data_IF_641021173771
#
_entry.id   IF_641021173771
#
_cell.length_a   1.000
_cell.length_b   1.000
_cell.length_c   1.000
_cell.angle_alpha   90.00
_cell.angle_beta   90.00
_cell.angle_gamma   90.00
#
_symmetry.space_group_name_H-M   'P 1'
#
loop_
_entity.id
_entity.type
_entity.pdbx_description
1 polymer ?
#
# COMPACT_ATOMS: atom_id res chain seq x y z
N UNK A 1 20.86 4.23 51.82
CA UNK A 1 21.63 4.89 51.06
C UNK A 1 20.96 4.37 50.21
N UNK A 2 20.99 5.07 48.72
CA UNK A 2 19.80 4.31 47.70
C UNK A 2 20.85 3.76 46.39
N UNK A 3 21.01 3.03 45.57
CA UNK A 3 21.66 2.39 44.45
C UNK A 3 21.35 2.90 43.39
N UNK A 4 21.47 4.29 42.88
CA UNK A 4 21.16 5.23 41.84
C UNK A 4 22.23 5.91 41.37
N UNK A 5 23.34 5.40 41.40
CA UNK A 5 24.83 6.24 40.70
C UNK A 5 25.52 5.11 40.11
N UNK A 6 25.26 3.79 39.83
CA UNK A 6 26.38 3.58 39.09
C UNK A 6 25.87 2.92 37.43
N UNK A 7 25.22 3.35 36.76
CA UNK A 7 24.82 3.18 35.44
C UNK A 7 24.42 4.33 34.56
N UNK A 8 25.83 5.47 34.06
CA UNK A 8 25.18 6.51 33.60
C UNK A 8 26.72 6.62 33.25
N UNK A 9 28.05 6.23 33.61
CA UNK A 9 29.26 6.48 33.01
C UNK A 9 29.67 5.71 31.94
N UNK A 10 28.75 4.87 31.44
CA UNK A 10 28.95 3.65 30.22
C UNK A 10 28.55 4.28 28.88
N UNK A 11 28.22 5.41 28.87
CA UNK A 11 27.22 5.97 26.99
C UNK A 11 28.54 5.83 26.01
N UNK A 12 28.82 4.85 25.21
CA UNK A 12 29.61 5.15 24.34
C UNK A 12 29.37 6.31 23.47
N UNK A 13 30.69 7.54 23.42
CA UNK A 13 30.98 8.52 22.81
C UNK A 13 30.75 8.13 20.95
N UNK A 14 30.12 6.95 20.37
CA UNK A 14 30.01 7.21 18.98
C UNK A 14 28.22 7.42 18.47
N UNK A 15 28.54 8.54 17.90
CA UNK A 15 27.00 8.86 16.61
C UNK A 15 27.35 7.87 16.19
N UNK A 16 26.05 6.98 16.33
CA UNK A 16 25.54 6.34 15.63
C UNK A 16 25.06 6.41 13.88
N UNK A 17 25.88 6.86 12.95
CA UNK A 17 24.56 7.33 11.60
C UNK A 17 24.31 6.08 11.23
N UNK A 18 22.91 5.96 11.56
CA UNK A 18 21.57 4.61 10.98
C UNK A 18 20.82 5.54 9.57
N UNK A 19 21.27 4.69 8.53
CA UNK A 19 20.70 5.25 7.37
C UNK A 19 19.13 4.02 7.52
N UNK A 20 17.73 5.38 7.72
CA UNK A 20 16.50 5.20 8.32
C UNK A 20 16.01 5.09 6.77
N UNK A 21 15.84 4.21 6.18
CA UNK A 21 14.70 4.51 4.70
C UNK A 21 13.01 5.10 5.15
N UNK A 22 12.82 6.05 5.23
CA UNK A 22 11.60 6.96 5.62
C UNK A 22 10.53 7.08 4.24
N UNK A 23 10.66 6.81 3.27
CA UNK A 23 10.26 6.51 2.25
C UNK A 23 10.38 4.77 1.53
N UNK A 24 9.48 4.11 1.80
CA UNK A 24 9.93 2.50 1.75
C UNK A 24 9.53 2.89 -0.25
N UNK A 25 10.36 2.31 -1.21
CA UNK A 25 10.15 2.06 -2.22
C UNK A 25 9.30 0.91 -3.11
N UNK A 26 8.73 0.45 -4.07
CA UNK A 26 8.16 -0.45 -4.31
C UNK A 26 9.16 -2.13 -4.29
N UNK A 27 10.94 -1.52 -4.30
CA UNK A 27 12.00 -2.36 -3.91
C UNK A 27 12.23 -2.88 -2.70
N UNK A 28 12.00 -2.02 -1.77
CA UNK A 28 11.76 -2.08 -0.20
C UNK A 28 10.59 -3.63 -0.27
N UNK A 29 9.86 -2.92 -0.33
CA UNK A 29 8.39 -3.69 -0.41
C UNK A 29 8.53 -5.24 -0.65
N UNK A 30 8.77 -5.08 -2.07
CA UNK A 30 9.48 -6.56 -2.75
C UNK A 30 10.53 -7.52 -2.07
N UNK A 31 11.35 -6.76 -1.33
CA UNK A 31 12.48 -7.32 -0.41
C UNK A 31 11.77 -7.98 0.77
N UNK A 32 11.09 -7.27 1.56
CA UNK A 32 10.13 -7.72 2.34
C UNK A 32 9.45 -8.99 2.22
N UNK A 33 8.44 -9.09 0.76
CA UNK A 33 6.94 -9.63 0.47
C UNK A 33 8.16 -10.85 0.45
N UNK A 34 9.47 -10.95 -0.64
CA UNK A 34 10.37 -12.09 -0.80
C UNK A 34 10.81 -13.11 0.22
N UNK A 35 11.39 -12.28 1.67
CA UNK A 35 11.92 -12.74 2.49
C UNK A 35 11.16 -13.15 3.58
N UNK A 36 9.83 -12.89 3.57
CA UNK A 36 8.36 -12.89 4.17
C UNK A 36 7.52 -14.25 4.05
N UNK A 37 7.69 -14.61 3.08
CA UNK A 37 7.22 -15.89 1.78
C UNK A 37 7.77 -16.85 1.90
N UNK A 38 9.79 -16.41 1.86
CA UNK A 38 10.54 -17.59 2.03
C UNK A 38 10.39 -18.14 3.36
N UNK A 39 10.20 -17.31 4.26
CA UNK A 39 10.07 -17.75 5.89
C UNK A 39 8.97 -18.98 5.83
N UNK A 40 8.12 -18.90 4.76
CA UNK A 40 6.40 -19.44 4.85
C UNK A 40 7.08 -20.76 4.01
N UNK A 41 8.23 -20.61 3.52
CA UNK A 41 7.82 -21.99 2.22
C UNK A 41 6.95 -21.73 1.31
N UNK A 42 6.61 -20.46 1.13
CA UNK A 42 6.33 -19.51 -0.30
C UNK A 42 7.37 -19.03 -0.73
N UNK A 43 7.38 -18.69 -2.64
CA UNK A 43 7.77 -17.68 -3.27
C UNK A 43 6.76 -16.50 -3.60
N UNK A 44 7.55 -15.47 -3.44
CA UNK A 44 6.79 -14.25 -3.87
C UNK A 44 6.76 -14.13 -5.04
N UNK A 45 5.36 -13.60 -6.01
CA UNK A 45 4.75 -13.50 -7.00
C UNK A 45 5.01 -12.08 -7.24
N UNK A 46 5.44 -11.55 -8.61
CA UNK A 46 4.93 -10.11 -8.61
C UNK A 46 3.86 -9.60 -8.71
N UNK A 47 2.62 -10.43 -8.43
CA UNK A 47 1.20 -10.09 -8.25
C UNK A 47 1.14 -9.94 -6.84
N UNK A 48 1.61 -10.62 -5.94
CA UNK A 48 1.58 -10.22 -4.74
C UNK A 48 2.44 -9.32 -4.14
N UNK A 49 3.41 -8.56 -4.81
CA UNK A 49 4.58 -8.15 -4.55
C UNK A 49 4.10 -6.80 -4.88
N UNK A 50 3.00 -6.47 -5.77
CA UNK A 50 2.10 -5.31 -6.20
C UNK A 50 0.77 -5.17 -5.71
N UNK A 51 0.41 -6.44 -5.12
CA UNK A 51 -1.13 -6.05 -3.93
C UNK A 51 -0.43 -5.80 -2.78
N UNK A 52 0.75 -5.99 -2.19
CA UNK A 52 0.92 -5.55 -1.25
C UNK A 52 1.61 -4.52 -0.76
N UNK A 53 2.30 -4.00 -2.32
CA UNK A 53 2.89 -2.41 -2.58
C UNK A 53 1.17 -1.31 -2.53
N UNK A 54 0.39 -2.05 -3.07
CA UNK A 54 -1.09 -0.93 -3.01
C UNK A 54 -1.68 -1.37 -1.78
N UNK A 55 -1.98 -2.33 -0.96
CA UNK A 55 -2.36 -1.95 0.11
C UNK A 55 -1.94 -2.06 1.77
N UNK A 56 -0.62 -2.40 1.77
CA UNK A 56 0.09 -2.57 2.73
C UNK A 56 0.43 -1.15 2.87
N UNK A 57 -0.02 -0.42 3.91
CA UNK A 57 0.54 1.15 4.14
C UNK A 57 2.06 1.31 3.97
N UNK A 58 2.54 0.24 4.96
CA UNK A 58 3.97 0.22 5.13
C UNK A 58 4.90 -1.20 4.61
N UNK A 59 5.81 -1.60 4.28
CA UNK A 59 6.89 -2.54 4.53
C UNK A 59 6.78 -3.51 5.63
N UNK A 60 6.38 -3.11 6.81
CA UNK A 60 6.30 -3.48 8.41
C UNK A 60 4.87 -4.28 8.16
N UNK A 61 4.03 -3.11 7.87
CA UNK A 61 2.67 -4.20 7.54
C UNK A 61 2.78 -5.25 6.65
N UNK A 62 3.19 -4.80 5.54
CA UNK A 62 3.35 -6.51 5.02
C UNK A 62 3.82 -7.69 5.58
N UNK A 63 5.44 -6.99 6.26
CA UNK A 63 6.06 -8.46 7.37
C UNK A 63 4.76 -8.91 8.26
N UNK A 64 3.90 -7.85 9.07
CA UNK A 64 3.37 -8.26 9.89
C UNK A 64 2.05 -9.36 9.01
N UNK A 65 1.56 -8.51 7.97
CA UNK A 65 0.36 -9.77 7.18
C UNK A 65 1.02 -11.05 6.74
N UNK A 66 2.26 -10.82 6.52
CA UNK A 66 2.40 -12.55 6.01
C UNK A 66 2.90 -13.16 7.13
N UNK A 67 3.59 -12.70 8.41
CA UNK A 67 4.02 -13.21 9.17
C UNK A 67 2.68 -13.99 10.43
N UNK A 68 1.88 -13.03 9.96
CA UNK A 68 0.88 -13.47 11.08
C UNK A 68 -0.64 -13.94 10.02
N UNK A 69 -0.93 -13.58 9.16
CA UNK A 69 -1.95 -14.09 8.67
C UNK A 69 -1.78 -15.74 7.67
N UNK A 70 -0.17 -15.42 7.65
CA UNK A 70 0.44 -17.34 7.02
C UNK A 70 0.23 -18.09 7.38
N UNK A 71 0.50 -19.34 6.97
CA UNK A 71 1.00 -20.80 8.48
C UNK A 71 2.22 -20.87 6.81
N UNK A 72 2.97 -21.72 7.74
CA UNK A 72 4.04 -22.30 6.99
C UNK A 72 3.49 -23.63 6.12
N UNK A 73 3.89 -23.43 4.85
CA UNK A 73 3.87 -24.34 3.98
C UNK A 73 5.34 -25.32 4.00
N UNK A 74 4.87 -27.11 3.47
CA UNK A 74 5.83 -28.12 3.92
C UNK A 74 6.95 -28.40 2.34
N UNK A 75 6.60 -27.76 1.48
CA UNK A 75 6.29 -28.17 0.50
C UNK A 75 6.42 -26.49 -0.28
N UNK A 76 7.80 -26.10 -1.04
CA UNK A 76 8.18 -24.70 -1.75
C UNK A 76 6.59 -25.06 -2.94
N UNK A 77 6.35 -23.16 -3.18
CA UNK A 77 5.52 -23.24 -3.72
C UNK A 77 5.07 -21.67 -4.01
N UNK A 78 4.64 -21.27 -5.33
CA UNK A 78 4.54 -20.13 -5.10
C UNK A 78 3.06 -19.43 -4.49
N UNK A 79 3.16 -18.13 -3.85
CA UNK A 79 1.93 -17.54 -3.30
C UNK A 79 1.21 -17.24 -3.87
N UNK A 80 -0.35 -17.55 -3.65
CA UNK A 80 -1.63 -17.28 -4.58
C UNK A 80 -1.95 -16.39 -3.76
N UNK A 81 -3.40 -14.90 -4.85
CA UNK A 81 -3.76 -14.09 -4.58
C UNK A 81 -4.97 -14.14 -3.27
N UNK A 82 -5.65 -15.79 -3.57
CA UNK A 82 -6.46 -15.99 -2.01
C UNK A 82 -5.59 -15.69 -0.95
N UNK A 83 -4.36 -16.25 -0.64
CA UNK A 83 -3.47 -15.93 0.72
C UNK A 83 -2.88 -14.50 0.71
N UNK A 84 -2.57 -13.58 -0.07
CA UNK A 84 -2.71 -12.34 -0.12
C UNK A 84 -4.01 -11.70 0.27
N UNK A 85 -4.90 -11.96 -0.08
CA UNK A 85 -5.91 -11.34 0.37
C UNK A 85 -5.95 -12.17 2.11
N UNK A 86 -6.11 -13.06 2.30
CA UNK A 86 -6.17 -13.73 3.85
C UNK A 86 -5.10 -12.97 4.57
N UNK A 87 -3.64 -12.47 4.29
CA UNK A 87 -2.72 -12.21 4.54
C UNK A 87 -3.14 -10.90 5.12
N UNK A 88 -3.64 -10.12 4.46
CA UNK A 88 -4.23 -8.61 4.20
C UNK A 88 -5.19 -8.23 5.23
N UNK A 89 -6.07 -9.32 4.87
CA UNK A 89 -7.16 -9.57 6.12
C UNK A 89 -7.31 -9.36 7.56
N UNK A 90 -5.72 -9.71 7.75
CA UNK A 90 -5.13 -10.17 9.17
C UNK A 90 -5.04 -8.51 9.91
N UNK A 91 -4.50 -7.83 8.79
CA UNK A 91 -4.17 -6.14 9.49
C UNK A 91 -5.62 -5.75 9.94
N UNK A 92 -5.38 -4.18 10.98
CA UNK A 92 -6.59 -3.63 11.30
C UNK A 92 -6.61 -2.42 9.79
N UNK A 93 -7.83 -1.96 9.92
CA UNK A 93 -8.21 -0.87 8.82
C UNK A 93 -6.91 -0.11 8.72
N UNK A 94 -6.89 0.69 9.93
CA UNK A 94 -5.54 1.64 9.87
C UNK A 94 -4.52 1.20 9.03
N UNK A 95 -3.89 0.09 8.84
CA UNK A 95 -2.63 -0.05 8.25
C UNK A 95 -2.84 -0.69 6.70
N UNK A 96 -4.16 -0.48 6.62
CA UNK A 96 -4.46 -0.83 4.64
C UNK A 96 -4.17 0.96 4.90
N UNK A 97 -4.07 0.76 2.91
CA UNK A 97 -4.09 1.74 2.06
C UNK A 97 -3.53 3.03 2.40
N UNK A 98 -2.42 3.61 2.00
CA UNK A 98 -1.90 4.77 2.50
C UNK A 98 -2.77 5.68 2.15
N UNK A 99 -2.88 6.75 2.61
CA UNK A 99 -3.95 8.17 2.93
C UNK A 99 -4.92 7.79 2.68
N UNK A 100 -5.66 6.81 2.26
CA UNK A 100 -7.17 6.27 2.31
C UNK A 100 -8.16 6.96 3.97
N UNK A 101 -9.17 7.21 3.68
CA UNK A 101 -9.85 7.74 4.54
C UNK A 101 -10.38 6.48 5.21
N UNK A 102 -10.40 7.54 6.78
CA UNK A 102 -11.07 5.91 7.39
C UNK A 102 -12.39 5.21 6.96
N UNK A 103 -12.98 5.69 5.98
CA UNK A 103 -14.54 4.54 5.85
C UNK A 103 -13.92 3.86 4.73
N UNK A 104 -12.98 4.37 3.64
CA UNK A 104 -12.47 3.62 2.66
C UNK A 104 -12.02 2.51 2.85
N UNK A 105 -10.97 2.99 4.13
CA UNK A 105 -10.64 1.97 4.78
C UNK A 105 -11.21 0.52 5.35
N UNK A 106 -12.08 0.76 6.04
CA UNK A 106 -12.98 0.24 6.77
C UNK A 106 -13.61 -0.93 5.69
N UNK A 107 -14.13 -0.43 4.56
CA UNK A 107 -15.01 -0.86 3.43
C UNK A 107 -13.78 -2.12 2.88
N UNK A 108 -12.92 -1.74 2.66
CA UNK A 108 -11.61 -2.57 2.14
C UNK A 108 -11.41 -3.97 3.34
N UNK A 109 -11.14 -3.35 4.33
CA UNK A 109 -11.04 -4.31 5.55
C UNK A 109 -12.41 -4.96 5.61
N UNK A 110 -13.10 -4.59 5.31
CA UNK A 110 -14.36 -5.42 5.96
C UNK A 110 -14.60 -6.26 4.60
N UNK A 111 -14.32 -5.92 3.03
CA UNK A 111 -14.72 -6.70 2.01
C UNK A 111 -13.35 -7.97 1.73
N UNK A 112 -12.30 -7.65 2.42
CA UNK A 112 -10.93 -8.65 2.63
C UNK A 112 -11.43 -9.01 3.66
N UNK A 113 -11.97 -9.92 4.67
CA UNK A 113 -12.35 -10.31 5.86
C UNK A 113 -13.22 -10.96 5.17
N UNK A 114 -14.24 -10.88 4.29
CA UNK A 114 -15.58 -11.69 3.86
C UNK A 114 -15.38 -12.94 2.77
N UNK A 115 -15.21 -13.90 2.11
CA UNK A 115 -15.63 -14.79 0.81
C UNK A 115 -16.89 -14.90 0.41
N UNK A 116 -17.59 -13.45 0.30
CA UNK A 116 -18.73 -13.75 0.30
C UNK A 116 -19.07 -11.92 -0.71
N UNK A 117 -19.88 -11.86 -1.89
CA UNK A 117 -20.38 -10.64 -2.21
C UNK A 117 -21.17 -9.64 -0.93
N UNK A 118 -21.00 -8.77 -0.78
CA UNK A 118 -22.06 -8.07 0.21
C UNK A 118 -22.96 -7.18 -0.55
N UNK A 119 -24.34 -6.91 -0.42
CA UNK A 119 -24.66 -5.56 -0.54
C UNK A 119 -24.13 -3.78 0.06
N UNK A 120 -24.62 -3.05 -0.59
CA UNK A 120 -24.29 -1.93 0.20
C UNK A 120 -24.41 -1.72 1.44
N UNK A 121 -25.91 -2.40 2.20
CA UNK A 121 -26.18 -2.20 3.41
C UNK A 121 -25.44 -3.24 4.30
N UNK A 122 -24.92 -4.32 3.93
CA UNK A 122 -24.11 -5.67 4.57
C UNK A 122 -23.09 -5.16 4.57
N UNK A 123 -22.66 -4.11 3.68
CA UNK A 123 -21.02 -3.75 4.04
C UNK A 123 -20.99 -2.48 4.31
N UNK A 124 -21.80 -1.78 4.94
CA UNK A 124 -22.08 -0.76 5.51
C UNK A 124 -22.03 -1.24 7.17
N UNK A 125 -23.48 -2.30 7.44
CA UNK A 125 -23.00 -2.72 8.45
C UNK A 125 -21.71 -3.38 9.23
N UNK A 126 -21.46 -4.31 8.55
CA UNK A 126 -20.01 -4.65 9.06
C UNK A 126 -18.65 -3.93 9.32
N UNK A 127 -18.89 -3.14 8.10
CA UNK A 127 -17.79 -2.19 8.15
C UNK A 127 -17.89 -1.10 9.53
N UNK A 128 -19.51 -0.88 10.09
CA UNK A 128 -19.35 -0.23 11.07
C UNK A 128 -19.82 1.62 10.73
N UNK A 129 -20.07 1.70 9.16
CA UNK A 129 -19.97 3.22 8.70
C UNK A 129 -22.19 3.55 8.02
N UNK A 130 -22.01 4.30 8.00
CA UNK A 130 -23.57 4.52 7.14
C UNK A 130 -23.26 4.00 5.78
N UNK A 131 -24.59 3.58 5.37
CA UNK A 131 -24.94 3.29 4.21
C UNK A 131 -24.38 4.37 3.00
N UNK A 132 -24.76 5.59 3.37
CA UNK A 132 -24.35 6.67 2.66
C UNK A 132 -22.53 6.78 2.31
N UNK A 133 -21.56 6.52 3.37
CA UNK A 133 -20.79 6.79 3.68
C UNK A 133 -20.29 5.33 2.24
N UNK A 134 -20.85 4.72 1.81
CA UNK A 134 -20.57 3.35 1.13
C UNK A 134 -21.09 3.78 -0.47
N UNK A 135 -22.44 4.65 -0.08
CA UNK A 135 -22.63 5.43 -1.72
C UNK A 135 -21.55 5.97 -2.28
N UNK A 136 -20.80 6.74 -1.34
CA UNK A 136 -20.35 8.23 -1.55
C UNK A 136 -18.91 7.72 -2.45
N UNK A 137 -18.15 6.41 -1.58
CA UNK A 137 -16.91 6.24 -2.31
C UNK A 137 -17.02 4.50 -2.89
N UNK A 138 -18.21 3.93 -2.75
CA UNK A 138 -18.03 2.77 -4.17
C UNK A 138 -18.01 3.61 -5.19
N UNK A 139 -18.27 4.45 -5.97
CA UNK A 139 -18.02 4.38 -6.70
C UNK A 139 -17.12 4.56 -7.79
N UNK A 140 -15.94 5.06 -6.90
CA UNK A 140 -14.37 5.34 -7.29
C UNK A 140 -14.06 4.44 -7.20
N UNK A 141 -14.43 3.23 -5.76
CA UNK A 141 -13.36 1.92 -5.96
C UNK A 141 -14.09 0.90 -7.32
N UNK A 142 -15.34 1.24 -7.86
CA UNK A 142 -15.94 0.11 -9.15
C UNK A 142 -15.15 1.03 -10.24
N UNK A 143 -15.63 2.42 -10.25
CA UNK A 143 -14.55 2.62 -11.25
C UNK A 143 -12.96 2.55 -12.04
N UNK A 144 -12.63 2.58 -10.59
CA UNK A 144 -10.74 1.86 -11.03
C UNK A 144 -11.17 0.10 -11.13
N UNK A 145 -11.98 -0.22 -11.25
CA UNK A 145 -11.99 -1.81 -11.13
C UNK A 145 -11.04 -2.36 -9.79
N UNK A 146 -11.40 -1.76 -8.90
CA UNK A 146 -10.66 -2.75 -7.16
C UNK A 146 -11.92 -3.42 -6.53
N UNK A 147 -13.45 -2.76 -7.01
CA UNK A 147 -14.66 -3.53 -6.71
C UNK A 147 -15.10 -3.78 -7.59
N UNK A 148 -16.37 -5.16 -7.42
CA UNK A 148 -17.45 -5.38 -8.52
C UNK A 148 -18.16 -4.94 -7.86
N UNK A 149 -19.21 -4.24 -8.72
CA UNK A 149 -20.37 -4.21 -8.45
C UNK A 149 -21.36 -4.95 -9.77
N UNK A 150 -22.19 -5.98 -8.92
CA UNK A 150 -23.32 -6.67 -9.93
C UNK A 150 -24.08 -7.03 -9.44
N UNK A 151 -25.17 -6.68 -9.86
CA UNK A 151 -26.79 -6.82 -9.03
C UNK A 151 -26.67 -6.11 -7.70
N UNK A 152 -26.16 -5.33 -7.54
CA UNK A 152 -26.33 -4.57 -6.06
C UNK A 152 -25.61 -5.27 -5.12
N UNK A 153 -24.67 -6.37 -5.42
CA UNK A 153 -23.38 -7.14 -4.79
C UNK A 153 -22.34 -6.51 -4.94
N UNK A 154 -21.76 -6.36 -3.86
CA UNK A 154 -19.93 -5.64 -4.15
C UNK A 154 -19.18 -6.89 -3.54
N UNK A 155 -17.84 -7.34 -3.86
CA UNK A 155 -17.19 -7.79 -3.71
C UNK A 155 -15.59 -7.39 -3.97
N UNK A 156 -14.35 -7.54 -3.41
CA UNK A 156 -13.10 -6.99 -3.65
C UNK A 156 -12.79 -7.91 -5.20
N UNK A 157 -11.99 -7.22 -6.07
CA UNK A 157 -11.66 -8.01 -6.95
C UNK A 157 -10.09 -8.83 -6.69
N UNK A 158 -10.41 -9.40 -5.89
CA UNK A 158 -9.53 -10.26 -5.26
C UNK A 158 -9.76 -11.87 -5.02
N UNK A 159 -9.50 -12.94 -4.72
CA UNK A 159 -9.89 -14.35 -5.08
C UNK A 159 -9.91 -14.53 -3.52
N UNK A 160 -11.17 -15.12 -3.45
CA UNK A 160 -11.31 -15.98 -1.82
C UNK A 160 -10.89 -16.95 -1.47
N UNK A 161 -10.80 -17.65 -0.22
CA UNK A 161 -10.02 -18.02 0.13
C UNK A 161 -10.66 -19.77 0.16
N UNK A 162 -12.12 -19.76 -0.10
CA UNK A 162 -12.76 -20.89 -0.48
C UNK A 162 -12.29 -22.03 -1.39
N UNK A 163 -13.04 -22.86 -1.65
CA UNK A 163 -12.25 -24.17 -2.61
C UNK A 163 -12.50 -23.74 -4.11
N UNK A 164 -13.64 -22.78 -4.02
CA UNK A 164 -14.17 -22.49 -5.61
C UNK A 164 -13.14 -21.06 -6.37
N UNK A 165 -12.10 -20.44 -5.41
CA UNK A 165 -11.17 -19.17 -5.93
C UNK A 165 -9.99 -19.33 -5.56
N UNK A 166 -9.48 -20.57 -4.28
CA UNK A 166 -8.02 -19.97 -3.85
C UNK A 166 -7.26 -20.89 -4.81
N UNK A 167 -7.24 -21.27 -5.72
CA UNK A 167 -6.45 -21.13 -6.93
C UNK A 167 -6.75 -20.45 -7.87
N UNK A 168 -7.38 -20.01 -8.01
CA UNK A 168 -7.94 -19.00 -9.32
C UNK A 168 -7.29 -17.47 -9.23
N UNK A 169 -6.80 -17.01 -10.41
CA UNK A 169 -5.99 -16.05 -10.63
C UNK A 169 -6.81 -14.74 -10.63
N UNK A 170 -8.04 -14.23 -9.62
CA UNK A 170 -8.67 -13.27 -9.91
C UNK A 170 -7.87 -11.84 -8.96
N UNK A 171 -7.72 -10.91 -9.83
CA UNK A 171 -6.75 -9.58 -9.46
C UNK A 171 -7.64 -7.97 -9.67
N UNK A 172 -7.36 -7.11 -9.44
CA UNK A 172 -7.80 -5.62 -10.04
C UNK A 172 -7.59 -5.50 -11.32
N UNK A 173 -8.47 -5.16 -11.99
CA UNK A 173 -8.41 -5.10 -13.34
C UNK A 173 -7.44 -4.06 -13.89
N UNK A 174 -7.30 -3.21 -13.62
CA UNK A 174 -5.54 -2.31 -13.96
C UNK A 174 -4.10 -3.42 -13.48
N UNK A 175 -4.83 -4.14 -12.49
CA UNK A 175 -3.28 -5.14 -12.70
C UNK A 175 -3.11 -6.16 -13.73
N UNK A 176 -4.17 -6.83 -13.93
CA UNK A 176 -4.30 -7.52 -15.66
C UNK A 176 -3.72 -7.34 -16.91
N UNK A 177 -3.57 -5.53 -17.34
CA UNK A 177 -3.33 -5.17 -18.33
C UNK A 177 -1.77 -4.19 -17.93
N UNK A 178 -0.83 -3.97 -18.93
CA UNK A 178 -0.06 -3.30 -18.64
C UNK A 178 -0.26 -2.03 -18.53
N UNK A 179 -0.96 -1.41 -17.41
CA UNK A 179 -1.58 0.12 -17.31
C UNK A 179 -0.19 0.84 -16.33
N UNK A 180 0.02 2.17 -16.60
CA UNK A 180 0.52 3.04 -16.16
C UNK A 180 -0.75 3.66 -15.36
N UNK A 181 -0.26 4.26 -13.87
CA UNK A 181 -0.85 4.80 -13.13
C UNK A 181 -1.77 6.07 -13.92
N UNK A 182 -1.54 6.88 -14.26
CA UNK A 182 -1.99 8.09 -15.97
C UNK A 182 -3.22 7.78 -16.36
N UNK A 183 -3.38 6.18 -16.51
CA UNK A 183 -4.44 5.56 -17.43
C UNK A 183 -5.15 5.07 -16.55
N UNK A 184 -4.97 4.63 -15.80
CA UNK A 184 -5.88 3.74 -14.64
C UNK A 184 -6.33 5.30 -13.73
N UNK A 185 -6.17 6.17 -13.58
CA UNK A 185 -6.71 7.68 -13.63
C UNK A 185 -7.43 8.59 -14.59
N UNK A 186 -7.34 7.95 -15.57
CA UNK A 186 -8.20 8.48 -16.33
C UNK A 186 -9.19 8.12 -16.69
N UNK A 187 -8.69 6.43 -17.22
CA UNK A 187 -9.87 5.87 -17.06
C UNK A 187 -11.46 6.14 -15.74
N UNK A 188 -10.71 5.63 -14.72
CA UNK A 188 -11.78 6.14 -13.44
C UNK A 188 -12.25 7.81 -13.33
N UNK A 189 -11.72 8.62 -14.11
CA UNK A 189 -12.38 9.96 -14.51
C UNK A 189 -13.42 9.76 -15.25
N UNK A 190 -13.21 9.07 -16.25
CA UNK A 190 -14.15 8.77 -17.50
C UNK A 190 -15.13 7.96 -17.26
N UNK A 191 -15.13 6.57 -16.02
CA UNK A 191 -15.84 6.07 -15.65
C UNK A 191 -16.99 6.83 -14.69
N UNK A 192 -16.71 7.74 -13.78
CA UNK A 192 -16.91 8.61 -13.12
C UNK A 192 -17.59 9.66 -13.82
N UNK A 193 -17.97 10.11 -14.89
CA UNK A 193 -18.20 11.41 -16.34
C UNK A 193 -17.58 12.00 -15.49
N UNK A 194 -16.78 12.43 -14.97
CA UNK A 194 -15.76 13.43 -14.45
C UNK A 194 -14.56 13.81 -15.01
N UNK A 195 -14.70 13.74 -16.31
CA UNK A 195 -13.85 14.14 -18.02
C UNK A 195 -14.47 15.72 -17.72
N UNK A 196 -14.15 16.60 -17.37
CA UNK A 196 -14.44 17.77 -17.43
C UNK A 196 -13.25 18.93 -18.13
N UNK A 197 -13.31 19.64 -19.21
CA UNK A 197 -11.91 20.35 -20.89
C UNK A 197 -11.45 20.69 -19.35
N UNK A 198 -11.30 20.78 -17.82
CA UNK A 198 -10.18 21.23 -17.23
C UNK A 198 -8.81 19.85 -17.14
N UNK A 199 -9.86 18.90 -16.79
CA UNK A 199 -9.53 17.66 -16.44
C UNK A 199 -8.44 16.80 -17.77
N UNK A 200 -8.99 17.18 -18.95
CA UNK A 200 -8.89 16.70 -20.45
C UNK A 200 -7.62 17.88 -20.62
N UNK A 201 -8.09 18.61 -20.45
CA UNK A 201 -6.27 19.81 -20.51
C UNK A 201 -4.96 19.10 -19.66
N UNK A 202 -5.17 18.43 -18.59
CA UNK A 202 -4.32 17.93 -17.82
C UNK A 202 -3.34 16.67 -18.95
N UNK A 203 -4.00 15.96 -19.55
CA UNK A 203 -3.68 15.24 -20.20
C UNK A 203 -2.76 15.89 -21.81
N UNK A 204 -3.82 16.85 -21.97
CA UNK A 204 -2.99 17.45 -23.48
C UNK A 204 -2.02 17.86 -23.16
N UNK A 205 -1.65 18.89 -22.05
CA UNK A 205 -0.69 20.06 -22.19
C UNK A 205 0.27 19.00 -21.01
N UNK A 206 0.91 18.07 -21.38
CA UNK A 206 1.99 17.28 -21.04
C UNK A 206 3.06 18.62 -20.69
N UNK A 207 3.70 17.79 -18.78
CA UNK A 207 4.52 18.78 -18.49
C UNK A 207 6.18 18.16 -19.87
N UNK A 208 7.19 18.99 -19.07
CA UNK A 208 8.52 19.17 -19.62
C UNK A 208 8.96 17.65 -19.88
N UNK A 209 8.34 16.61 -19.06
CA UNK A 209 8.72 14.93 -19.73
C UNK A 209 7.50 14.06 -19.95
N UNK A 210 6.65 14.88 -20.86
CA UNK A 210 5.79 14.44 -21.81
C UNK A 210 4.88 13.59 -20.73
N UNK A 211 4.85 13.90 -19.77
CA UNK A 211 4.06 13.01 -19.00
C UNK A 211 2.59 14.22 -18.32
N UNK A 212 1.08 13.76 -18.31
CA UNK A 212 0.38 14.56 -17.45
C UNK A 212 0.67 15.49 -16.31
N UNK A 213 0.17 16.30 -15.92
CA UNK A 213 0.71 16.23 -14.36
C UNK A 213 -0.73 16.05 -13.38
N UNK A 214 -0.49 15.11 -13.11
CA UNK A 214 -0.89 14.37 -12.13
C UNK A 214 -1.27 14.81 -10.59
N UNK A 215 -0.26 15.71 -10.55
CA UNK A 215 -0.27 16.72 -8.88
C UNK A 215 -1.33 17.66 -9.19
N UNK A 216 -1.91 18.39 -10.31
CA UNK A 216 -2.58 18.85 -10.23
C UNK A 216 -4.63 18.07 -9.89
N UNK A 217 -4.62 17.21 -10.03
CA UNK A 217 -5.85 16.15 -9.91
C UNK A 217 -5.72 15.98 -8.28
N UNK A 218 -4.82 16.17 -7.40
CA UNK A 218 -5.58 16.09 -5.88
C UNK A 218 -6.05 17.04 -5.37
N UNK A 219 -5.65 18.21 -6.38
CA UNK A 219 -6.33 19.89 -5.55
C UNK A 219 -7.93 19.58 -5.94
N UNK A 220 -7.79 18.62 -7.24
CA UNK A 220 -9.45 18.95 -7.83
C UNK A 220 -10.47 17.32 -6.79
N UNK A 221 -9.47 16.43 -6.99
CA UNK A 221 -9.92 14.92 -6.29
C UNK A 221 -9.72 14.87 -5.16
N UNK A 222 -10.30 14.61 -3.96
CA UNK A 222 -9.64 14.07 -2.70
C UNK A 222 -9.25 12.35 -2.77
N UNK A 223 -10.22 11.68 -3.72
CA UNK A 223 -9.47 10.57 -3.54
C UNK A 223 -8.37 9.57 -4.16
N UNK A 224 -8.01 10.95 -5.29
CA UNK A 224 -6.49 10.70 -5.99
C UNK A 224 -5.13 10.39 -4.78
N UNK A 225 -5.53 11.47 -3.74
CA UNK A 225 -4.38 11.21 -2.52
C UNK A 225 -4.46 9.79 -2.34
N UNK A 226 -5.23 8.99 -2.01
CA UNK A 226 -5.00 7.43 -1.46
C UNK A 226 -5.04 6.51 -2.76
N UNK A 227 -5.21 7.02 -4.01
CA UNK A 227 -5.91 5.75 -5.09
C UNK A 227 -4.28 6.05 -5.81
N UNK A 228 -3.43 6.95 -5.56
CA UNK A 228 -1.94 7.22 -6.02
C UNK A 228 -0.84 6.17 -5.24
N UNK A 229 -1.18 6.15 -4.07
CA UNK A 229 -0.24 5.26 -3.08
C UNK A 229 -0.34 3.37 -3.78
N UNK A 230 -1.92 3.18 -4.12
CA UNK A 230 -2.25 2.21 -4.35
C UNK A 230 -2.09 1.63 -5.93
N UNK A 231 -1.56 2.87 -6.38
CA UNK A 231 -1.30 2.40 -7.68
C UNK A 231 0.24 2.35 -8.51
N UNK A 232 0.87 2.98 -7.08
CA UNK A 232 2.69 3.19 -6.72
C UNK A 232 3.41 1.82 -7.46
N UNK A 233 2.05 0.54 -7.54
CA UNK A 233 3.31 -0.48 -8.06
C UNK A 233 3.02 -0.88 -9.09
N UNK A 234 2.17 0.40 -9.81
CA UNK A 234 1.72 0.27 -11.78
C UNK A 234 3.11 1.06 -11.98
N UNK A 235 4.31 -0.17 -12.22
CA UNK A 235 5.87 0.53 -13.37
C UNK A 235 5.80 1.89 -12.67
N UNK A 236 5.53 2.42 -11.93
CA UNK A 236 6.29 3.98 -11.48
C UNK A 236 7.58 3.75 -10.20
N UNK A 237 8.87 3.71 -10.92
CA UNK A 237 9.84 4.02 -10.02
C UNK A 237 9.62 4.81 -8.66
N UNK A 238 9.28 4.94 -7.78
CA UNK A 238 9.70 5.15 -6.56
C UNK A 238 11.37 5.39 -6.54
N UNK A 239 11.67 6.25 -6.32
CA UNK A 239 13.18 6.90 -5.50
C UNK A 239 13.36 6.38 -4.12
N UNK A 240 13.87 5.25 -3.36
CA UNK A 240 13.80 5.20 -2.52
C UNK A 240 14.56 6.40 -1.49
N UNK A 241 13.96 7.42 -0.61
CA UNK A 241 14.54 8.50 0.46
C UNK A 241 14.93 8.18 1.60
N UNK A 242 16.34 7.99 1.74
CA UNK A 242 17.12 7.49 2.69
C UNK A 242 17.28 8.73 3.55
N UNK A 243 17.10 8.66 4.97
CA UNK A 243 17.39 9.46 5.97
C UNK A 243 18.55 9.23 6.75
N UNK A 244 19.26 10.27 6.93
CA UNK A 244 20.18 9.40 7.72
C UNK A 244 19.77 9.70 9.53
N UNK A 245 19.90 9.02 10.52
CA UNK A 245 19.04 9.30 11.77
C UNK A 245 20.42 9.43 12.53
N UNK A 246 20.51 10.10 13.18
CA UNK A 246 21.84 10.09 14.14
C UNK A 246 21.49 10.23 15.65
N UNK A 247 22.22 8.96 16.00
CA UNK A 247 21.71 8.66 17.43
C UNK A 247 22.69 9.10 18.46
N UNK A 248 22.43 9.97 19.41
CA UNK A 248 23.84 10.25 19.94
C UNK A 248 23.92 11.73 19.96
N UNK A 249 24.86 11.97 20.79
CA UNK A 249 25.00 14.01 21.47
C UNK A 249 25.65 14.12 19.88
N UNK A 250 25.54 15.62 19.51
CA UNK A 250 25.45 15.84 18.58
C UNK A 250 27.13 16.37 18.79
N UNK A 251 27.80 16.01 17.68
CA UNK A 251 29.46 15.87 18.15
C UNK A 251 29.73 16.99 16.94
N UNK A 252 29.82 18.07 17.10
CA UNK A 252 30.63 19.11 16.32
C UNK A 252 32.31 18.62 16.06
N UNK A 253 32.33 18.24 14.46
CA UNK A 253 33.36 18.13 14.10
C UNK A 253 34.19 19.24 14.04
N UNK A 254 35.19 19.77 14.80
CA UNK A 254 36.28 20.60 14.15
C UNK A 254 37.49 19.69 13.20
N UNK A 255 38.13 20.27 12.20
CA UNK A 255 38.14 19.66 11.27
C UNK A 255 39.89 19.74 11.74
N UNK A 256 40.78 18.97 11.71
CA UNK A 256 42.90 19.00 11.95
C UNK A 256 42.78 19.96 11.63
N UNK A 257 43.17 20.52 12.21
CA UNK A 257 44.41 21.77 11.50
C UNK A 257 45.00 21.04 12.02
N UNK A 258 46.01 21.12 10.59
CA UNK A 258 47.52 20.55 10.78
C UNK A 258 48.36 21.32 11.69
N UNK A 259 48.77 20.72 12.39
CA UNK A 259 49.91 20.64 13.74
C UNK A 259 51.21 20.60 13.03
N UNK A 260 52.06 21.13 12.22
CA UNK A 260 53.67 21.29 12.07
C UNK A 260 54.35 20.63 10.80
N UNK A 261 54.59 22.39 10.01
CA UNK A 261 55.85 22.49 9.86
C UNK A 261 56.47 23.85 10.86
#
# INVERSE_FOLDING_TARGET
LAPSEMCIRDRPEIALKVPVVVEHGPSTVARVTRAMCRAKGLDATRDAIRLFSGFARTPYDVAHAIGRGLSQEATPREIRSSEVRLSLASLPSKRLLEDATPTVRAMISTLLATNLSLSKTELAEKAGISTQSVRNHLPTLVAMGLVDETEGQCRLNLSFTDEQERHKRILPSFMLTESFTRDVLFETLEALDELTEEVIEIWVQCGPNGLPDIDRLHTMYDWVDWVRPLLSSLTEERDETVQTLSIGPEIAQQPLTEAGS
#
